data_IF_746033056526
#
_entry.id   IF_746033056526
#
_cell.length_a   1.000
_cell.length_b   1.000
_cell.length_c   1.000
_cell.angle_alpha   90.00
_cell.angle_beta   90.00
_cell.angle_gamma   90.00
#
_symmetry.space_group_name_H-M   'P 1'
#
loop_
_entity.id
_entity.type
_entity.pdbx_description
1 polymer ?
#
# COMPACT_ATOMS: atom_id res chain seq x y z
N UNK A 1 -25.28 34.70 30.66
CA UNK A 1 -24.17 35.21 31.71
C UNK A 1 -23.33 33.61 31.37
N UNK A 2 -22.29 33.80 30.41
CA UNK A 2 -21.06 32.98 30.11
C UNK A 2 -20.97 31.40 30.91
N UNK A 3 -21.16 30.72 30.02
CA UNK A 3 -20.76 29.14 30.75
C UNK A 3 -19.70 29.15 31.11
N UNK A 4 -19.54 28.38 32.67
CA UNK A 4 -18.61 28.07 33.03
C UNK A 4 -17.20 27.74 33.27
N UNK A 5 -16.07 27.47 32.55
CA UNK A 5 -15.19 27.10 31.94
C UNK A 5 -14.28 25.98 33.17
N UNK A 6 -14.30 24.47 32.84
CA UNK A 6 -13.24 23.86 33.97
C UNK A 6 -12.15 24.35 33.20
N UNK A 7 -11.07 25.16 33.53
CA UNK A 7 -9.59 24.33 33.56
C UNK A 7 -9.35 23.33 34.32
N UNK A 8 -9.00 22.23 33.55
CA UNK A 8 -8.17 21.38 34.06
C UNK A 8 -7.00 21.81 33.47
N UNK A 9 -6.34 21.93 34.70
CA UNK A 9 -4.41 22.34 34.75
C UNK A 9 -3.95 20.83 34.58
N UNK A 10 -2.95 20.54 33.63
CA UNK A 10 -2.12 19.51 33.25
C UNK A 10 -1.13 20.37 33.85
N UNK A 11 -0.72 20.25 35.25
CA UNK A 11 0.94 20.28 35.50
C UNK A 11 1.90 19.55 35.20
N UNK A 12 2.27 19.48 33.87
CA UNK A 12 3.60 18.87 33.38
C UNK A 12 3.79 19.30 31.89
N UNK A 13 4.52 20.72 32.02
CA UNK A 13 4.78 21.37 30.93
C UNK A 13 5.90 20.07 29.40
N UNK A 14 5.28 19.65 28.66
CA UNK A 14 5.71 20.01 27.36
C UNK A 14 4.39 20.37 26.31
N UNK A 15 4.59 21.56 26.30
CA UNK A 15 4.27 21.87 24.98
C UNK A 15 5.10 21.50 24.22
N UNK A 16 4.34 20.28 23.44
CA UNK A 16 4.85 19.88 22.19
C UNK A 16 4.27 20.70 21.17
N UNK A 17 5.04 21.91 20.96
CA UNK A 17 3.99 22.61 19.82
C UNK A 17 4.59 22.03 18.35
N UNK A 18 3.74 21.27 17.47
CA UNK A 18 3.57 20.66 16.59
C UNK A 18 3.52 21.68 15.35
N UNK A 19 3.78 23.15 15.49
CA UNK A 19 3.79 23.85 14.48
C UNK A 19 4.72 23.50 13.62
N UNK A 20 5.84 23.17 13.00
CA UNK A 20 6.65 22.30 12.22
C UNK A 20 5.77 21.84 11.22
N UNK A 21 5.09 20.38 12.46
CA UNK A 21 4.98 19.28 11.51
C UNK A 21 3.18 19.41 11.14
N UNK A 22 2.30 20.44 11.95
CA UNK A 22 1.14 20.85 11.25
C UNK A 22 1.21 21.23 9.83
N UNK A 23 1.78 21.69 9.31
CA UNK A 23 1.82 21.88 8.28
C UNK A 23 2.66 22.18 6.94
N UNK A 24 3.26 20.73 7.49
CA UNK A 24 4.67 19.78 6.64
C UNK A 24 4.05 18.66 5.80
N UNK A 25 4.35 18.65 4.90
CA UNK A 25 3.62 17.02 4.22
C UNK A 25 4.89 16.45 3.66
N UNK A 26 5.27 15.53 4.42
CA UNK A 26 6.19 14.33 3.91
C UNK A 26 6.10 13.50 2.31
N UNK A 27 6.54 13.03 1.74
CA UNK A 27 6.74 12.31 0.83
C UNK A 27 6.99 10.81 0.69
N UNK A 28 6.26 9.78 -0.36
CA UNK A 28 6.92 8.27 0.31
C UNK A 28 7.03 7.81 1.76
N UNK A 29 6.05 7.86 1.89
CA UNK A 29 6.12 7.07 3.48
C UNK A 29 6.61 7.92 4.67
N UNK A 30 7.20 8.48 4.32
CA UNK A 30 8.36 9.68 5.43
C UNK A 30 7.07 10.07 6.60
N UNK A 31 7.51 10.03 7.90
CA UNK A 31 6.85 10.98 9.11
C UNK A 31 7.71 12.23 9.29
N UNK A 32 6.92 13.12 9.70
CA UNK A 32 7.44 14.18 9.93
C UNK A 32 7.59 14.22 11.62
N UNK A 33 8.63 14.40 11.85
CA UNK A 33 9.65 14.89 13.39
C UNK A 33 9.84 16.02 13.27
N UNK A 34 9.99 16.66 14.55
CA UNK A 34 10.32 17.96 14.79
C UNK A 34 12.00 17.44 15.18
N UNK A 35 13.22 18.20 14.61
CA UNK A 35 14.60 18.13 14.54
C UNK A 35 15.15 18.77 16.23
N UNK A 36 16.34 18.21 16.93
CA UNK A 36 16.79 19.04 17.71
C UNK A 36 17.06 20.57 17.57
N UNK A 37 16.77 21.18 16.25
CA UNK A 37 16.72 22.47 15.81
C UNK A 37 14.97 22.72 15.89
N UNK A 38 14.44 22.36 16.49
CA UNK A 38 12.53 22.78 16.03
C UNK A 38 12.10 22.97 15.10
N UNK A 39 12.82 22.39 13.90
CA UNK A 39 12.57 22.56 12.49
C UNK A 39 11.94 20.83 12.08
N UNK A 40 10.63 20.97 11.56
CA UNK A 40 10.35 19.73 10.72
C UNK A 40 11.42 19.23 9.46
N UNK A 41 11.02 17.57 9.96
CA UNK A 41 12.26 17.00 9.15
C UNK A 41 10.97 15.72 9.11
N UNK A 42 11.38 15.47 7.85
CA UNK A 42 10.72 14.41 7.09
C UNK A 42 11.82 13.09 7.05
N UNK A 43 11.48 11.92 8.48
CA UNK A 43 12.58 11.04 8.21
C UNK A 43 11.47 9.66 8.18
N UNK A 44 12.22 8.67 7.63
CA UNK A 44 11.90 7.25 7.19
C UNK A 44 11.65 6.51 8.56
N UNK A 45 10.33 5.10 8.65
CA UNK A 45 10.41 4.98 9.12
C UNK A 45 11.73 3.55 9.42
N UNK A 46 12.03 3.21 10.73
CA UNK A 46 13.63 2.59 11.01
C UNK A 46 13.31 1.63 11.51
N UNK A 47 12.47 1.40 12.45
CA UNK A 47 12.02 1.07 13.63
C UNK A 47 10.08 0.16 13.11
N UNK A 48 10.23 -0.77 12.40
CA UNK A 48 8.39 -1.27 11.92
C UNK A 48 8.76 -2.44 12.99
N UNK A 49 7.59 -3.20 13.27
CA UNK A 49 6.84 -3.95 13.96
C UNK A 49 7.16 -5.23 13.29
N UNK A 50 7.35 -6.23 13.49
CA UNK A 50 7.90 -8.02 13.08
C UNK A 50 6.03 -8.57 12.85
N UNK A 51 5.58 -7.87 13.29
CA UNK A 51 3.40 -8.40 13.16
C UNK A 51 3.29 -8.59 11.66
N UNK A 52 3.06 -9.90 11.02
CA UNK A 52 2.50 -9.96 10.34
C UNK A 52 1.18 -9.70 9.67
N UNK A 53 0.73 -8.79 9.11
CA UNK A 53 -0.48 -7.96 8.48
C UNK A 53 -0.24 -7.50 7.31
N UNK A 54 -0.08 -8.72 6.22
CA UNK A 54 0.09 -8.88 4.59
C UNK A 54 -0.38 -7.27 3.76
N UNK A 55 0.44 -6.46 3.41
CA UNK A 55 -0.57 -5.88 2.35
C UNK A 55 0.21 -5.83 1.03
N UNK A 56 -0.72 -5.47 -0.43
CA UNK A 56 -0.14 -5.63 -1.25
C UNK A 56 -0.07 -3.90 -1.80
N UNK A 57 0.93 -3.79 -2.49
CA UNK A 57 1.20 -2.18 -2.62
C UNK A 57 0.86 -2.00 -4.34
N UNK A 58 1.31 -0.91 -4.27
CA UNK A 58 0.59 -0.45 -5.69
C UNK A 58 1.71 -0.40 -6.85
N UNK A 59 2.91 -1.28 -6.49
CA UNK A 59 4.11 -1.75 -7.49
C UNK A 59 3.44 -3.61 -7.09
N UNK A 60 2.35 -4.17 -6.97
CA UNK A 60 2.30 -5.34 -7.12
C UNK A 60 3.70 -6.29 -6.24
N UNK A 61 3.95 -5.47 -5.25
CA UNK A 61 4.80 -6.28 -4.07
C UNK A 61 4.10 -6.29 -2.89
N UNK A 62 4.35 -7.32 -3.02
CA UNK A 62 3.52 -8.00 -0.86
C UNK A 62 4.74 -7.78 -0.11
N UNK A 63 4.27 -7.07 1.00
CA UNK A 63 5.31 -6.07 1.95
C UNK A 63 4.56 -6.95 3.47
N UNK A 64 5.43 -7.50 4.35
CA UNK A 64 4.90 -8.14 5.90
C UNK A 64 3.84 -7.14 6.30
N UNK A 65 4.26 -6.27 6.21
CA UNK A 65 3.10 -4.79 6.89
C UNK A 65 3.16 -3.66 6.12
N UNK A 66 2.28 -2.67 7.08
CA UNK A 66 2.15 -1.06 6.08
C UNK A 66 3.34 -0.38 6.57
N UNK A 67 4.03 -1.14 8.16
CA UNK A 67 5.30 -0.35 8.05
C UNK A 67 6.23 -0.44 7.17
N UNK A 68 6.71 -1.64 6.96
CA UNK A 68 7.46 -2.23 5.96
C UNK A 68 7.51 -1.91 4.61
N UNK A 69 6.26 -1.37 3.77
CA UNK A 69 5.72 -0.79 2.60
C UNK A 69 6.04 0.20 2.76
N UNK A 70 6.18 1.42 4.18
CA UNK A 70 6.06 2.73 4.06
C UNK A 70 7.90 2.91 4.17
N UNK A 71 8.61 1.92 4.75
CA UNK A 71 9.98 1.78 5.06
C UNK A 71 10.34 1.82 3.60
N UNK A 72 10.44 1.17 2.98
CA UNK A 72 10.72 0.04 1.56
C UNK A 72 10.20 1.81 0.97
N UNK A 73 9.19 2.34 0.43
CA UNK A 73 8.65 3.98 -0.20
C UNK A 73 9.26 4.81 -0.04
N UNK A 74 10.04 4.94 1.37
CA UNK A 74 10.91 6.20 1.87
C UNK A 74 12.23 6.03 1.24
N UNK A 75 12.44 4.38 1.69
CA UNK A 75 14.16 4.27 0.81
C UNK A 75 14.10 4.62 0.24
N UNK A 76 13.51 4.00 -0.88
CA UNK A 76 13.95 3.79 -2.35
C UNK A 76 13.20 5.12 -3.09
N UNK A 77 12.44 6.20 -2.50
CA UNK A 77 12.13 6.93 -2.94
C UNK A 77 10.91 7.21 -3.72
N UNK A 78 10.43 6.05 -3.86
CA UNK A 78 8.76 5.74 -4.62
C UNK A 78 7.80 5.98 -3.98
N UNK A 79 6.75 6.33 -4.54
CA UNK A 79 5.31 6.79 -3.81
C UNK A 79 4.38 5.26 -3.92
N UNK A 80 5.25 4.38 -3.03
CA UNK A 80 4.18 2.89 -2.85
C UNK A 80 3.16 2.95 -2.41
N UNK A 81 1.88 3.06 -2.44
CA UNK A 81 0.70 3.03 -1.61
C UNK A 81 0.42 2.05 -1.87
N UNK A 82 -0.98 1.64 -0.57
CA UNK A 82 -1.58 -0.06 -0.40
C UNK A 82 -2.58 -0.02 -1.72
N UNK A 83 -2.43 -1.05 -2.21
CA UNK A 83 -3.53 -1.38 -3.37
C UNK A 83 -4.90 -2.07 -2.91
N UNK A 84 -4.26 -3.09 -1.68
CA UNK A 84 -5.38 -3.84 -1.05
C UNK A 84 -4.67 -4.42 0.48
N UNK A 85 -5.53 -4.73 1.48
CA UNK A 85 -4.83 -5.52 2.58
C UNK A 85 -5.19 -6.99 2.26
N UNK A 86 -4.01 -7.85 2.67
CA UNK A 86 -3.49 -8.96 2.37
C UNK A 86 -2.36 -9.18 1.26
N UNK A 87 -1.87 -10.12 0.93
CA UNK A 87 -0.87 -10.60 0.03
C UNK A 87 -1.24 -10.31 -1.67
N UNK A 88 -0.48 -9.68 -2.62
CA UNK A 88 -0.94 -9.44 -3.71
C UNK A 88 -1.17 -10.88 -4.32
N UNK A 89 -2.61 -10.58 -5.08
CA UNK A 89 -2.72 -12.23 -5.50
C UNK A 89 -2.45 -11.58 -7.70
N UNK A 90 -1.23 -12.89 -7.93
CA UNK A 90 -1.27 -12.30 -9.32
C UNK A 90 -2.49 -12.35 -9.96
N UNK A 91 -2.76 -10.93 -10.57
CA UNK A 91 -4.39 -11.08 -11.09
C UNK A 91 -4.07 -11.55 -12.64
N UNK A 92 -3.32 -12.17 -13.21
CA UNK A 92 -3.03 -13.30 -13.97
C UNK A 92 -3.59 -14.33 -13.66
N UNK A 93 -4.44 -14.51 -12.82
CA UNK A 93 -5.25 -15.69 -12.65
C UNK A 93 -6.09 -15.54 -12.17
N UNK A 94 -6.93 -14.58 -11.39
CA UNK A 94 -7.88 -14.98 -10.92
C UNK A 94 -8.93 -13.17 -11.32
N UNK A 95 -8.44 -11.93 -11.21
CA UNK A 95 -8.99 -11.01 -11.87
C UNK A 95 -9.84 -10.79 -12.95
N UNK A 96 -9.65 -11.82 -13.82
CA UNK A 96 -10.40 -11.38 -15.27
C UNK A 96 -11.69 -12.66 -14.72
N UNK A 97 -12.11 -13.16 -13.82
CA UNK A 97 -12.94 -14.01 -13.50
C UNK A 97 -14.23 -13.55 -12.75
N UNK A 98 -14.18 -12.47 -12.41
CA UNK A 98 -15.36 -11.34 -12.05
C UNK A 98 -16.04 -10.65 -12.86
N UNK A 99 -16.17 -10.71 -14.55
CA UNK A 99 -17.14 -9.93 -15.36
C UNK A 99 -17.49 -11.39 -15.99
N UNK A 100 -17.91 -12.37 -15.86
CA UNK A 100 -18.68 -13.49 -16.59
C UNK A 100 -20.24 -13.31 -16.18
N UNK A 101 -20.72 -12.86 -15.08
CA UNK A 101 -22.05 -13.33 -15.16
C UNK A 101 -23.10 -12.18 -15.61
N UNK A 102 -22.83 -11.23 -16.04
CA UNK A 102 -23.62 -10.35 -16.60
C UNK A 102 -23.15 -9.91 -18.50
N UNK A 103 -23.32 -11.01 -19.18
CA UNK A 103 -22.63 -10.42 -20.70
C UNK A 103 -23.68 -11.62 -21.41
N UNK A 104 -24.43 -11.23 -22.65
CA UNK A 104 -25.27 -11.96 -22.93
C UNK A 104 -24.31 -12.82 -23.49
N UNK A 105 -24.67 -14.47 -23.75
CA UNK A 105 -24.26 -15.34 -24.26
C UNK A 105 -23.64 -16.15 -25.22
N UNK A 106 -22.94 -14.80 -25.87
CA UNK A 106 -22.08 -14.74 -27.56
C UNK A 106 -21.42 -14.57 -27.50
N UNK A 107 -20.04 -14.22 -26.60
CA UNK A 107 -18.78 -13.74 -25.97
C UNK A 107 -18.02 -14.97 -26.04
N UNK A 108 -18.57 -16.33 -25.65
CA UNK A 108 -17.92 -17.82 -25.68
C UNK A 108 -17.34 -18.11 -26.70
N UNK A 109 -17.50 -17.88 -27.40
CA UNK A 109 -16.92 -18.09 -29.21
C UNK A 109 -15.89 -17.66 -29.88
N UNK A 110 -14.74 -17.78 -29.23
CA UNK A 110 -13.66 -17.64 -29.56
C UNK A 110 -12.08 -17.96 -28.60
N UNK A 111 -12.19 -17.90 -27.18
CA UNK A 111 -11.61 -18.26 -26.22
C UNK A 111 -10.95 -19.95 -26.53
N UNK A 112 -11.75 -20.66 -26.98
CA UNK A 112 -11.27 -21.98 -26.78
C UNK A 112 -10.81 -22.46 -28.08
N UNK A 113 -11.21 -21.48 -29.35
CA UNK A 113 -10.27 -21.85 -30.24
C UNK A 113 -8.64 -21.51 -30.21
N UNK A 114 -8.44 -20.32 -29.13
CA UNK A 114 -6.93 -19.67 -28.87
C UNK A 114 -6.29 -20.66 -27.98
N UNK A 115 -7.42 -21.32 -27.30
CA UNK A 115 -6.32 -22.10 -25.57
C UNK A 115 -6.03 -23.99 -27.15
N UNK A 116 -6.65 -23.75 -27.90
CA UNK A 116 -6.28 -24.81 -28.71
C UNK A 116 -5.29 -24.63 -29.49
N UNK A 117 -4.93 -23.63 -29.83
CA UNK A 117 -3.34 -23.57 -30.48
C UNK A 117 -2.61 -23.29 -29.86
N UNK A 118 -2.79 -22.90 -28.52
CA UNK A 118 -1.27 -23.00 -27.11
C UNK A 118 -1.43 -24.79 -26.94
N UNK A 119 -2.36 -25.51 -26.52
CA UNK A 119 -2.10 -26.42 -26.83
C UNK A 119 -1.45 -27.22 -27.58
N UNK A 120 -1.52 -27.19 -29.17
CA UNK A 120 -0.97 -27.69 -29.81
C UNK A 120 0.54 -27.18 -30.33
N UNK A 121 0.91 -25.89 -29.82
CA UNK A 121 2.44 -25.59 -29.68
C UNK A 121 3.25 -26.21 -28.57
N UNK A 122 2.71 -26.52 -27.60
CA UNK A 122 3.59 -27.70 -26.58
C UNK A 122 4.14 -28.91 -26.68
N UNK A 123 3.19 -29.38 -27.66
CA UNK A 123 3.11 -31.23 -27.65
C UNK A 123 4.63 -31.10 -29.08
N UNK A 124 5.02 -30.22 -29.37
CA UNK A 124 6.03 -30.64 -30.76
C UNK A 124 7.67 -30.02 -30.33
N UNK A 125 7.79 -29.76 -29.18
CA UNK A 125 9.03 -29.47 -28.23
C UNK A 125 9.74 -30.97 -27.30
N UNK A 126 8.80 -32.09 -27.64
CA UNK A 126 9.04 -33.15 -27.23
C UNK A 126 9.38 -34.21 -27.67
N UNK A 127 10.11 -33.75 -29.01
CA UNK A 127 10.40 -34.81 -30.03
C UNK A 127 11.18 -34.39 -30.93
N UNK A 128 12.39 -33.22 -30.56
CA UNK A 128 13.44 -33.35 -30.76
C UNK A 128 14.24 -32.83 -30.11
#
# INVERSE_FOLDING_TARGET
>A
MYVTGFHQRTSQGVTVNPEPCEKTYCAWGASCVVSETGRASCQCPTNCPKVPDPVCGSDDITYTNHCQLRQASCRDRKNTRVKHKGVCVNQSSLCSLVMVLLLPSTVYVDITAFIKDMKSAKEKERWK
#
